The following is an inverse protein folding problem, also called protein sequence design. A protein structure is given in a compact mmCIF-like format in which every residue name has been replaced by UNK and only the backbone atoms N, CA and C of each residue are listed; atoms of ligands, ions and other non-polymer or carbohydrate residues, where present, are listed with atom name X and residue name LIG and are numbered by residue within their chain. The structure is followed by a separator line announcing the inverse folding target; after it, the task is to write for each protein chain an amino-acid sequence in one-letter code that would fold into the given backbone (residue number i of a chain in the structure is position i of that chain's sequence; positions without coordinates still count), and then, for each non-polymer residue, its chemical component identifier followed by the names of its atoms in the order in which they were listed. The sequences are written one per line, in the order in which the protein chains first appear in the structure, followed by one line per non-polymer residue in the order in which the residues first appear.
data_IF_958170844138
#
_entry.id   IF_958170844138
#
_cell.length_a   1.000
_cell.length_b   1.000
_cell.length_c   1.000
_cell.angle_alpha   90.00
_cell.angle_beta   90.00
_cell.angle_gamma   90.00
#
_symmetry.space_group_name_H-M   'P 1'
#
loop_
_entity.id
_entity.type
_entity.pdbx_description
1 polymer ?
#
# COMPACT_ATOMS: atom_id res chain seq x y z
N UNK A 1 23.22 12.85 -1.70
CA UNK A 1 22.19 13.88 -1.59
C UNK A 1 21.01 13.72 -1.38
N UNK A 2 20.57 14.07 -0.14
CA UNK A 2 19.22 14.05 0.07
C UNK A 2 17.70 14.04 -1.01
N UNK A 3 18.24 14.83 -1.93
CA UNK A 3 17.48 14.71 -2.94
C UNK A 3 16.87 14.11 -4.07
N UNK A 4 17.78 13.41 -4.06
CA UNK A 4 17.81 11.56 -4.42
C UNK A 4 17.41 10.77 -3.92
N UNK A 5 16.52 10.67 -2.53
CA UNK A 5 16.11 9.74 -1.48
C UNK A 5 14.65 9.52 -2.14
N UNK A 6 14.84 8.39 -1.91
CA UNK A 6 12.84 7.91 -2.61
C UNK A 6 11.87 8.99 -1.53
N UNK A 7 12.14 9.01 -0.25
CA UNK A 7 11.33 9.72 0.71
C UNK A 7 11.49 11.26 0.38
N UNK A 8 12.10 12.08 -0.24
CA UNK A 8 11.98 13.16 -0.81
C UNK A 8 10.74 13.31 -1.76
N UNK A 9 11.52 12.40 -2.96
CA UNK A 9 10.93 12.21 -3.82
C UNK A 9 8.96 12.21 -3.87
N UNK A 10 8.69 11.30 -2.82
CA UNK A 10 7.27 10.68 -2.29
C UNK A 10 6.49 12.51 -2.15
N UNK A 11 7.51 12.89 -0.74
CA UNK A 11 7.01 14.13 -0.30
C UNK A 11 6.83 15.28 -1.10
N UNK A 12 8.00 15.72 -2.02
CA UNK A 12 7.41 16.29 -2.91
C UNK A 12 6.11 15.91 -4.14
N UNK A 13 6.04 14.68 -4.32
CA UNK A 13 4.75 14.23 -4.89
C UNK A 13 3.23 14.63 -4.25
N UNK A 14 3.42 14.21 -3.13
CA UNK A 14 2.25 14.95 -2.02
C UNK A 14 2.38 16.08 -1.84
N UNK A 15 3.12 17.11 -1.41
CA UNK A 15 3.25 18.51 -1.65
C UNK A 15 2.13 19.00 -2.97
N UNK A 16 2.85 18.52 -4.43
CA UNK A 16 2.40 19.16 -5.26
C UNK A 16 0.95 18.86 -6.04
N UNK A 17 0.91 17.57 -5.50
CA UNK A 17 -0.54 16.79 -6.01
C UNK A 17 -1.68 17.62 -4.86
N UNK A 18 -0.96 17.55 -3.90
CA UNK A 18 -2.15 18.48 -2.78
C UNK A 18 -2.42 20.09 -3.75
N UNK A 19 -1.37 20.87 -3.73
CA UNK A 19 -1.45 21.83 -4.34
C UNK A 19 -1.91 21.92 -5.63
N UNK A 20 -1.74 21.26 -6.24
CA UNK A 20 -2.90 21.05 -7.94
C UNK A 20 -3.82 20.37 -7.50
N UNK A 21 -4.58 20.25 -6.58
CA UNK A 21 -5.92 19.56 -6.28
C UNK A 21 -6.51 20.92 -5.57
N UNK A 22 -5.84 21.78 -4.87
CA UNK A 22 -6.36 22.51 -4.12
C UNK A 22 -6.72 23.70 -5.70
N UNK A 23 -5.96 23.84 -6.20
CA UNK A 23 -5.50 24.74 -7.64
C UNK A 23 -7.56 24.92 -8.23
N UNK A 24 -7.56 23.21 -8.80
CA UNK A 24 -8.59 22.88 -9.24
C UNK A 24 -9.55 22.61 -8.48
N UNK A 25 -9.61 22.41 -7.44
CA UNK A 25 -11.28 22.87 -6.60
C UNK A 25 -11.58 24.28 -6.54
N UNK A 26 -10.83 25.19 -6.62
CA UNK A 26 -11.01 26.35 -6.82
C UNK A 26 -11.10 26.86 -7.95
N UNK A 27 -11.06 26.30 -9.27
CA UNK A 27 -11.14 26.61 -10.43
C UNK A 27 -12.56 25.73 -11.10
N UNK A 28 -13.36 25.02 -9.92
CA UNK A 28 -14.35 24.17 -10.31
C UNK A 28 -15.33 25.11 -11.37
N UNK A 29 -15.59 23.95 -11.76
CA UNK A 29 -17.00 24.91 -13.12
C UNK A 29 -16.08 24.59 -14.54
N UNK A 30 -14.72 25.20 -14.62
CA UNK A 30 -14.09 25.26 -15.72
C UNK A 30 -14.18 24.22 -16.55
N UNK A 31 -13.88 23.94 -18.10
CA UNK A 31 -14.19 22.74 -19.08
C UNK A 31 -12.23 22.18 -18.81
N UNK A 32 -11.37 23.63 -18.54
CA UNK A 32 -9.78 23.11 -18.49
C UNK A 32 -9.74 22.03 -17.29
N UNK A 33 -10.53 22.27 -16.52
CA UNK A 33 -10.12 21.79 -14.63
C UNK A 33 -11.14 20.67 -14.74
N UNK A 34 -11.95 20.81 -15.33
CA UNK A 34 -12.40 18.95 -15.25
C UNK A 34 -11.61 18.28 -16.24
N UNK A 35 -11.09 18.73 -17.87
CA UNK A 35 -9.92 17.92 -18.35
C UNK A 35 -8.63 17.46 -17.36
N UNK A 36 -8.38 18.07 -16.82
CA UNK A 36 -7.10 17.90 -15.89
C UNK A 36 -7.68 16.54 -15.32
N UNK A 37 -8.51 16.78 -14.60
CA UNK A 37 -8.83 16.12 -13.31
C UNK A 37 -9.13 14.41 -13.77
N UNK A 38 -9.95 14.38 -14.94
CA UNK A 38 -10.28 13.55 -16.05
C UNK A 38 -8.80 12.76 -16.25
N UNK A 39 -7.66 13.68 -17.02
CA UNK A 39 -6.28 13.00 -16.90
C UNK A 39 -6.04 12.12 -15.74
N UNK A 40 -5.98 13.18 -14.64
CA UNK A 40 -5.20 12.79 -12.99
C UNK A 40 -5.73 11.49 -12.32
N UNK A 41 -7.36 11.43 -12.58
CA UNK A 41 -7.53 10.10 -12.62
C UNK A 41 -7.35 8.83 -13.28
N UNK A 42 -7.56 8.83 -14.27
CA UNK A 42 -7.02 8.21 -15.61
C UNK A 42 -5.90 7.36 -15.19
N UNK A 43 -4.92 8.43 -15.32
CA UNK A 43 -3.39 7.86 -14.77
C UNK A 43 -3.37 7.18 -13.62
N UNK A 44 -3.80 7.88 -12.80
CA UNK A 44 -3.78 6.83 -11.12
C UNK A 44 -4.41 6.08 -11.60
N UNK A 45 -5.75 5.36 -12.32
CA UNK A 45 -5.95 4.15 -12.27
C UNK A 45 -4.93 2.95 -12.90
N UNK A 46 -4.62 3.75 -14.15
CA UNK A 46 -3.59 3.36 -14.71
C UNK A 46 -2.32 2.68 -13.95
N UNK A 47 -1.63 3.61 -13.29
CA UNK A 47 -0.65 3.20 -12.68
C UNK A 47 -1.09 2.48 -11.50
N UNK A 48 -2.09 2.68 -10.70
CA UNK A 48 -2.85 1.46 -10.19
C UNK A 48 -2.77 0.26 -9.97
N UNK A 49 -3.19 -0.04 -11.22
CA UNK A 49 -3.83 -1.30 -12.30
C UNK A 49 -1.82 -2.20 -12.56
N UNK A 50 -1.46 -1.05 -12.91
CA UNK A 50 0.59 -1.35 -12.88
C UNK A 50 1.21 -1.98 -11.06
N UNK A 51 0.80 -1.21 -10.78
CA UNK A 51 1.14 -1.54 -8.96
C UNK A 51 0.06 -2.73 -8.39
N UNK A 52 -1.19 -2.96 -8.86
CA UNK A 52 -1.61 -4.35 -8.67
C UNK A 52 -1.34 -5.70 -9.03
N UNK A 53 -0.94 -5.37 -10.51
CA UNK A 53 -0.12 -6.71 -11.08
C UNK A 53 0.91 -6.76 -10.40
N UNK A 54 1.87 -6.05 -9.76
CA UNK A 54 3.52 -6.64 -9.32
C UNK A 54 2.92 -7.21 -7.87
N UNK A 55 1.73 -6.93 -7.30
CA UNK A 55 2.09 -7.06 -5.47
C UNK A 55 2.00 -8.97 -5.68
N UNK A 56 1.05 -9.94 -6.43
CA UNK A 56 1.73 -11.30 -6.31
C UNK A 56 2.73 -11.81 -6.43
N UNK A 57 3.54 -10.59 -7.87
CA UNK A 57 4.81 -11.38 -8.11
C UNK A 57 5.77 -10.88 -7.39
N UNK A 58 5.93 -10.01 -6.48
CA UNK A 58 6.87 -9.59 -5.39
C UNK A 58 6.65 -10.49 -3.87
N UNK A 59 5.19 -10.53 -3.33
CA UNK A 59 4.62 -12.34 -2.77
C UNK A 59 5.93 -13.16 -2.93
N UNK A 60 5.59 -13.57 -4.20
CA UNK A 60 6.11 -15.24 -4.60
C UNK A 60 7.69 -14.59 -4.26
N UNK A 61 8.30 -14.20 -5.04
CA UNK A 61 9.83 -13.51 -5.29
C UNK A 61 10.14 -13.54 -3.90
N UNK A 62 9.61 -12.88 -2.77
CA UNK A 62 10.39 -12.73 -1.21
C UNK A 62 9.85 -14.06 -0.28
N UNK A 63 8.91 -14.23 -0.33
CA UNK A 63 8.42 -15.45 0.78
C UNK A 63 8.83 -16.56 -0.12
N UNK A 64 8.90 -17.31 -1.10
CA UNK A 64 9.00 -18.17 -1.47
C UNK A 64 10.73 -19.05 -1.34
N UNK A 65 12.09 -18.16 -1.39
CA UNK A 65 12.93 -18.24 -1.60
C UNK A 65 13.60 -18.02 -0.39
N UNK A 66 12.55 -17.12 0.77
CA UNK A 66 12.97 -16.83 1.94
C UNK A 66 12.55 -18.32 2.92
N UNK A 67 11.73 -18.60 2.56
CA UNK A 67 11.33 -20.42 4.04
C UNK A 67 12.05 -21.37 2.79
N UNK A 68 12.62 -21.33 1.83
CA UNK A 68 13.70 -22.38 1.07
C UNK A 68 14.84 -22.59 1.65
N UNK A 69 15.48 -20.84 2.19
CA UNK A 69 17.04 -21.19 2.78
C UNK A 69 16.80 -21.42 4.03
N UNK A 70 15.53 -21.18 4.91
CA UNK A 70 15.33 -21.58 5.97
C UNK A 70 15.55 -23.57 6.08
N UNK A 71 15.56 -24.05 5.11
CA UNK A 71 16.60 -25.44 5.04
C UNK A 71 15.23 -26.06 5.76
N UNK A 72 16.02 -27.42 6.68
CA UNK A 72 15.27 -28.37 7.41
C UNK A 72 14.45 -28.00 8.34
N UNK A 73 14.27 -26.64 9.05
CA UNK A 73 13.67 -26.36 10.23
C UNK A 73 12.63 -25.14 9.64
N UNK A 74 12.60 -25.23 8.32
CA UNK A 74 11.51 -24.30 7.47
C UNK A 74 9.97 -24.24 8.23
N UNK A 75 9.37 -25.49 8.64
CA UNK A 75 8.05 -26.00 9.30
C UNK A 75 8.05 -25.41 10.61
N UNK A 76 9.10 -25.51 11.24
CA UNK A 76 8.65 -25.12 12.47
C UNK A 76 9.15 -24.11 12.45
N UNK A 77 10.22 -23.16 11.87
CA UNK A 77 9.93 -21.73 12.36
C UNK A 77 9.38 -20.48 11.67
N UNK A 78 8.44 -21.42 10.41
CA UNK A 78 7.34 -20.75 10.10
C UNK A 78 5.94 -21.15 10.91
N UNK A 79 5.86 -22.21 11.80
CA UNK A 79 5.20 -22.26 12.74
C UNK A 79 4.51 -21.49 13.71
N UNK A 80 6.28 -21.59 14.31
CA UNK A 80 6.42 -20.60 15.88
C UNK A 80 6.67 -19.03 14.70
N UNK A 81 6.72 -18.68 13.64
CA UNK A 81 6.48 -16.90 13.14
C UNK A 81 4.71 -16.54 13.21
N UNK A 82 3.90 -17.49 12.44
CA UNK A 82 2.95 -17.49 12.47
C UNK A 82 2.09 -17.50 13.55
N UNK A 83 2.72 -18.06 14.34
CA UNK A 83 1.80 -18.67 15.95
C UNK A 83 2.24 -17.32 16.87
N UNK A 84 3.05 -17.09 16.84
CA UNK A 84 3.27 -15.72 17.56
C UNK A 84 3.13 -14.17 16.45
N UNK A 85 2.65 -14.26 15.48
CA UNK A 85 1.90 -13.15 14.65
C UNK A 85 0.67 -13.23 14.95
N UNK A 86 -0.47 -14.45 14.88
CA UNK A 86 -1.96 -14.30 15.10
C UNK A 86 -1.94 -13.65 16.67
N UNK A 87 -1.33 -14.63 17.67
CA UNK A 87 -1.13 -13.83 19.39
C UNK A 87 -0.89 -12.74 19.24
N UNK A 88 -0.36 -11.88 18.83
CA UNK A 88 0.68 -10.29 18.28
C UNK A 88 -0.68 -9.74 17.86
N UNK A 89 -1.52 -10.16 16.55
CA UNK A 89 -2.62 -9.28 16.33
C UNK A 89 -3.64 -9.86 17.03
N UNK A 90 -3.99 -10.89 17.55
CA UNK A 90 -5.10 -11.19 18.14
C UNK A 90 -4.89 -10.10 19.88
N UNK A 91 -3.95 -10.03 20.60
CA UNK A 91 -3.96 -9.07 21.54
C UNK A 91 -3.57 -7.18 20.63
N UNK A 92 -3.08 -6.88 19.71
CA UNK A 92 -3.28 -6.08 19.24
C UNK A 92 -4.75 -5.92 18.98
N UNK A 93 -5.69 -6.07 18.46
CA UNK A 93 -7.16 -6.07 18.23
C UNK A 93 -7.76 -5.81 19.72
N UNK A 94 -7.81 -6.34 20.51
CA UNK A 94 -8.10 -6.59 21.62
C UNK A 94 -7.73 -4.92 22.60
N UNK A 95 -6.22 -4.54 22.21
CA UNK A 95 -5.73 -4.15 23.30
C UNK A 95 -6.61 -2.59 21.96
N UNK A 96 -6.92 -2.32 20.61
CA UNK A 96 -6.98 -1.27 20.18
C UNK A 96 -8.43 -0.60 19.70
N UNK A 97 -9.39 -1.78 20.31
CA UNK A 97 -10.51 -2.66 20.76
C UNK A 97 -11.15 -1.47 21.70
N UNK A 98 -10.04 -1.62 23.00
CA UNK A 98 -10.25 -0.91 24.34
C UNK A 98 -10.19 0.44 23.94
N UNK A 99 -8.92 0.26 23.65
CA UNK A 99 -8.87 2.03 23.08
C UNK A 99 -9.41 2.83 22.58
N UNK A 100 -10.09 2.05 21.40
CA UNK A 100 -11.10 2.73 20.94
C UNK A 100 -12.40 3.31 21.91
N UNK A 101 -13.17 2.49 22.20
CA UNK A 101 -13.97 2.51 23.38
C UNK A 101 -13.71 3.81 24.49
N UNK A 102 -12.64 3.88 24.95
CA UNK A 102 -12.28 4.99 25.66
C UNK A 102 -12.08 6.12 24.91
N UNK A 103 -11.38 6.37 23.93
CA UNK A 103 -10.85 7.65 23.16
C UNK A 103 -12.08 7.81 22.07
N UNK A 104 -12.57 7.11 21.61
CA UNK A 104 -13.39 7.76 20.42
C UNK A 104 -14.41 8.76 20.91
N UNK A 105 -14.83 8.30 21.96
CA UNK A 105 -16.01 9.61 22.82
C UNK A 105 -15.79 10.80 22.80
N UNK A 106 -14.66 10.97 23.15
CA UNK A 106 -13.89 12.04 23.64
C UNK A 106 -13.44 12.96 22.60
N UNK A 107 -13.44 11.92 20.63
CA UNK A 107 -12.81 12.36 19.72
C UNK A 107 -14.15 13.20 19.21
N UNK A 108 -14.30 14.53 19.21
CA UNK A 108 -15.52 14.82 18.46
C UNK A 108 -14.97 14.68 17.20
N UNK A 109 -15.57 13.59 16.83
CA UNK A 109 -15.23 12.88 15.11
C UNK A 109 -16.89 13.04 14.57
N UNK A 110 -17.11 14.06 13.56
CA UNK A 110 -18.06 14.76 12.74
C UNK A 110 -18.10 13.84 11.90
N UNK A 111 -19.05 12.84 11.62
CA UNK A 111 -19.29 11.64 10.71
C UNK A 111 -19.57 12.28 9.38
N UNK A 112 -19.72 13.51 9.12
CA UNK A 112 -19.99 14.22 7.54
C UNK A 112 -18.86 14.09 6.89
N UNK A 113 -19.07 13.09 5.99
CA UNK A 113 -18.61 12.60 4.40
C UNK A 113 -19.45 14.24 3.66
N UNK A 114 -20.30 14.46 4.37
CA UNK A 114 -21.46 15.30 3.51
C UNK A 114 -20.13 16.81 2.78
N UNK A 115 -20.95 16.78 1.80
CA UNK A 115 -19.99 17.99 0.85
C UNK A 115 -18.58 17.58 0.26
N UNK A 116 -17.88 16.32 0.36
CA UNK A 116 -17.22 15.90 -0.56
C UNK A 116 -17.63 16.10 -1.96
N UNK A 117 -16.42 16.72 -3.01
CA UNK A 117 -17.00 16.72 -3.94
C UNK A 117 -16.87 14.95 -4.79
N UNK A 118 -17.21 14.64 -5.68
CA UNK A 118 -17.28 13.41 -6.62
C UNK A 118 -16.04 13.51 -7.57
N UNK A 119 -15.08 12.66 -7.51
CA UNK A 119 -14.24 12.79 -8.52
C UNK A 119 -15.11 12.52 -9.96
N UNK A 120 -14.81 12.66 -11.39
CA UNK A 120 -15.19 12.17 -12.19
C UNK A 120 -14.50 10.96 -12.37
N UNK A 121 -15.66 10.36 -13.16
CA UNK A 121 -14.75 8.64 -13.62
C UNK A 121 -13.54 8.98 -14.66
N UNK A 122 -13.18 7.49 -14.75
CA UNK A 122 -11.84 7.59 -15.41
C UNK A 122 -12.40 7.17 -17.13
N UNK A 123 -11.19 8.22 -17.73
CA UNK A 123 -12.08 8.59 -19.25
C UNK A 123 -11.76 6.89 -20.44
N UNK A 124 -10.72 6.49 -19.77
CA UNK A 124 -9.86 4.97 -19.78
C UNK A 124 -9.94 4.38 -19.08
N UNK A 125 -10.38 2.86 -19.07
CA UNK A 125 -10.00 2.05 -17.59
C UNK A 125 -8.99 0.72 -19.06
N UNK A 126 -8.44 0.68 -18.43
CA UNK A 126 -7.04 0.01 -18.54
C UNK A 126 -7.26 -1.70 -17.65
N UNK A 127 -8.10 -2.44 -17.82
CA UNK A 127 -8.84 -3.32 -16.49
C UNK A 127 -7.06 -4.34 -17.09
N UNK A 128 -5.53 -4.77 -16.19
CA UNK A 128 -4.97 -5.66 -15.86
C UNK A 128 -5.22 -6.50 -15.10
N UNK A 129 -5.93 -8.04 -14.85
CA UNK A 129 -6.15 -8.43 -14.12
C UNK A 129 -4.60 -9.30 -13.44
N UNK A 130 -4.55 -9.13 -12.03
CA UNK A 130 -3.80 -9.44 -11.14
C UNK A 130 -3.63 -11.27 -11.51
N UNK A 131 -2.14 -11.23 -11.85
CA UNK A 131 -1.77 -13.10 -12.02
C UNK A 131 -2.82 -14.20 -11.14
N UNK A 132 -2.90 -13.29 -9.72
CA UNK A 132 -3.67 -14.61 -9.05
C UNK A 132 -4.13 -13.32 -7.60
N UNK A 133 -5.01 -12.92 -6.76
CA UNK A 133 -5.14 -13.00 -5.87
C UNK A 133 -3.92 -12.39 -4.89
N UNK A 134 -4.20 -11.76 -3.82
CA UNK A 134 -2.83 -11.77 -2.85
C UNK A 134 -2.72 -12.81 -1.92
N UNK A 135 -3.65 -13.16 -1.28
CA UNK A 135 -3.62 -14.35 -0.45
C UNK A 135 -3.02 -15.48 -1.18
N UNK A 136 -3.47 -16.52 -2.70
CA UNK A 136 -3.21 -17.06 -3.52
C UNK A 136 -1.66 -17.22 -3.14
N UNK A 137 -0.98 -15.68 -3.71
CA UNK A 137 0.34 -16.03 -3.94
C UNK A 137 0.86 -16.21 -2.77
N UNK A 138 0.31 -15.45 -1.87
CA UNK A 138 1.00 -15.89 -0.15
C UNK A 138 0.80 -17.44 -0.01
N UNK A 139 -0.60 -18.40 -0.01
CA UNK A 139 -0.43 -19.46 0.05
C UNK A 139 0.72 -20.46 -0.65
N UNK A 140 0.64 -20.09 -1.99
CA UNK A 140 1.36 -20.59 -3.30
C UNK A 140 2.60 -20.63 -2.93
N UNK A 141 3.24 -19.52 -1.78
CA UNK A 141 4.63 -19.15 -2.15
C UNK A 141 5.11 -20.12 -0.79
N UNK A 142 4.31 -20.12 0.59
CA UNK A 142 4.56 -21.23 1.25
C UNK A 142 4.64 -22.37 1.15
N UNK A 143 3.78 -22.79 0.18
CA UNK A 143 3.82 -24.00 -0.11
C UNK A 143 4.78 -24.37 -1.35
N UNK A 144 4.79 -23.73 -2.27
CA UNK A 144 6.35 -24.41 -2.65
C UNK A 144 8.07 -24.18 -2.14
N UNK A 145 7.83 -23.11 -1.03
CA UNK A 145 9.22 -22.90 -0.43
C UNK A 145 9.39 -23.90 0.46
N UNK A 146 8.28 -24.51 1.18
CA UNK A 146 8.07 -25.80 2.12
C UNK A 146 8.58 -27.06 0.97
N UNK A 147 7.76 -26.92 0.38
CA UNK A 147 8.14 -28.33 -0.70
C UNK A 147 9.38 -28.38 -1.10
N UNK A 148 9.67 -27.41 -1.86
CA UNK A 148 11.74 -26.75 -2.07
C UNK A 148 12.56 -27.20 -1.22
N UNK A 149 12.02 -27.08 0.46
CA UNK A 149 13.00 -26.95 1.28
C UNK A 149 13.25 -28.50 1.92
N UNK A 150 11.90 -29.70 1.66
CA UNK A 150 11.87 -30.92 2.12
C UNK A 150 12.34 -31.47 1.36
N UNK A 151 12.38 -31.17 -0.07
CA UNK A 151 12.47 -32.12 -0.92
C UNK A 151 14.40 -31.73 -0.85
N UNK A 152 14.80 -30.84 -0.46
CA UNK A 152 16.14 -30.24 -0.68
C UNK A 152 16.54 -30.14 -2.28
N UNK A 153 15.53 -29.73 -3.15
CA UNK A 153 15.44 -28.82 -4.68
C UNK A 153 16.43 -28.06 -4.91
N UNK A 154 17.43 -28.02 -4.79
CA UNK A 154 18.78 -26.98 -4.76
C UNK A 154 18.47 -26.65 -6.24
N UNK A 155 18.08 -27.04 -7.08
CA UNK A 155 17.62 -26.53 -8.99
C UNK A 155 16.52 -25.35 -8.53
N UNK A 156 15.38 -25.80 -7.81
CA UNK A 156 14.02 -24.62 -7.70
C UNK A 156 14.66 -23.72 -6.81
N UNK A 157 15.44 -23.90 -5.81
CA UNK A 157 16.35 -22.84 -4.56
C UNK A 157 16.54 -21.89 -5.88
N UNK A 158 17.59 -22.47 -6.46
CA UNK A 158 18.71 -21.26 -7.55
C UNK A 158 17.21 -20.92 -8.54
N UNK A 159 16.14 -21.24 -8.68
CA UNK A 159 15.56 -20.33 -9.76
C UNK A 159 14.62 -19.68 -9.16
N UNK A 160 14.72 -19.99 -8.16
CA UNK A 160 13.35 -19.40 -6.77
C UNK A 160 14.38 -17.57 -6.41
N UNK A 161 15.96 -17.86 -6.74
CA UNK A 161 16.23 -16.96 -6.22
C UNK A 161 16.82 -16.22 -7.63
N UNK A 162 16.87 -16.52 -8.64
CA UNK A 162 16.88 -15.75 -10.25
C UNK A 162 15.66 -15.07 -9.96
N UNK A 163 14.53 -15.68 -9.81
CA UNK A 163 13.05 -14.86 -9.60
C UNK A 163 13.33 -13.78 -9.08
N UNK A 164 13.47 -13.93 -7.77
CA UNK A 164 13.78 -12.89 -6.57
C UNK A 164 14.55 -11.80 -7.22
N UNK A 165 15.84 -11.78 -7.80
CA UNK A 165 16.45 -10.85 -8.72
C UNK A 165 15.93 -10.52 -9.50
N UNK A 166 15.07 -10.84 -10.46
CA UNK A 166 14.60 -10.34 -11.56
C UNK A 166 13.18 -9.06 -11.21
N UNK A 167 12.26 -9.80 -10.06
CA UNK A 167 11.51 -9.15 -9.60
C UNK A 167 12.10 -7.59 -8.67
N UNK A 168 13.07 -7.87 -8.03
CA UNK A 168 13.88 -6.94 -7.67
C UNK A 168 13.83 -5.50 -8.88
N UNK A 169 14.43 -6.04 -9.30
CA UNK A 169 14.62 -5.25 -10.67
C UNK A 169 13.68 -4.72 -10.96
N UNK A 170 12.41 -5.19 -11.47
CA UNK A 170 11.13 -4.96 -12.13
C UNK A 170 10.96 -3.74 -10.85
N UNK A 171 10.99 -4.19 -9.30
CA UNK A 171 10.26 -3.35 -8.60
C UNK A 171 11.28 -1.95 -8.56
N UNK A 172 12.62 -2.13 -8.68
CA UNK A 172 13.34 -0.76 -8.59
C UNK A 172 13.37 0.13 -9.69
N UNK A 173 13.51 -0.46 -11.02
CA UNK A 173 13.43 0.23 -12.36
C UNK A 173 11.68 0.88 -12.55
N UNK A 174 10.79 0.26 -12.56
CA UNK A 174 9.63 0.51 -12.64
C UNK A 174 8.60 0.42 -11.24
N UNK A 175 8.49 0.46 -10.33
CA UNK A 175 7.44 0.44 -9.56
C UNK A 175 8.44 1.78 -8.77
N UNK A 176 8.92 1.75 -8.30
CA UNK A 176 9.85 2.85 -7.14
C UNK A 176 9.96 3.81 -7.56
N UNK A 177 10.28 4.33 -9.43
CA UNK A 177 10.08 5.62 -9.91
C UNK A 177 8.16 5.81 -10.33
N UNK A 178 7.37 4.67 -9.90
CA UNK A 178 6.15 5.13 -10.44
C UNK A 178 5.63 5.74 -9.03
N UNK A 179 5.69 5.56 -8.18
CA UNK A 179 5.43 5.42 -6.61
C UNK A 179 5.39 7.03 -6.47
N UNK A 180 6.04 8.05 -6.15
CA UNK A 180 5.98 9.32 -6.60
C UNK A 180 4.67 9.99 -7.31
N UNK A 181 4.54 9.58 -8.68
CA UNK A 181 3.48 10.53 -9.51
C UNK A 181 2.09 9.69 -9.15
N UNK A 182 2.37 7.92 -9.06
CA UNK A 182 0.87 7.68 -7.82
C UNK A 182 0.54 8.25 -6.65
N UNK A 183 1.56 8.56 -5.92
CA UNK A 183 1.59 9.00 -4.49
C UNK A 183 0.39 10.86 -4.67
N UNK A 184 1.12 11.44 -5.99
CA UNK A 184 1.23 12.90 -6.10
C UNK A 184 -0.71 12.94 -6.65
N UNK A 185 -0.53 12.13 -7.62
CA UNK A 185 -1.85 12.27 -8.15
C UNK A 185 -3.75 11.42 -7.32
N UNK A 186 -2.73 11.07 -6.22
CA UNK A 186 -3.69 10.10 -5.33
C UNK A 186 -4.01 11.59 -4.61
N UNK A 187 -3.18 12.11 -3.80
CA UNK A 187 -3.26 13.44 -3.22
C UNK A 187 -3.89 14.57 -3.87
N UNK A 188 -3.65 14.60 -5.30
CA UNK A 188 -4.72 15.86 -5.97
C UNK A 188 -6.09 15.55 -5.68
N UNK A 189 -6.54 14.32 -6.44
CA UNK A 189 -8.23 13.79 -6.27
C UNK A 189 -8.28 14.20 -4.24
N UNK A 190 -7.64 13.66 -3.52
CA UNK A 190 -8.16 13.68 -2.24
C UNK A 190 -8.30 15.60 -1.82
N UNK A 191 -7.51 16.26 -2.69
CA UNK A 191 -7.55 17.30 -2.53
C UNK A 191 -8.28 18.67 -3.18
N UNK A 192 -8.39 17.71 -4.65
CA UNK A 192 -9.78 18.39 -5.07
C UNK A 192 -11.35 17.74 -4.42
N UNK A 193 -11.05 16.85 -3.50
CA UNK A 193 -12.67 16.52 -3.01
C UNK A 193 -12.96 16.66 -1.94
N UNK A 194 -12.02 17.69 -1.31
CA UNK A 194 -12.00 18.14 0.04
C UNK A 194 -11.44 17.49 1.18
N UNK A 195 -11.18 16.46 1.20
CA UNK A 195 -10.64 15.16 2.11
C UNK A 195 -9.69 15.95 2.81
N UNK A 196 -8.96 16.13 2.29
CA UNK A 196 -7.70 17.13 2.66
C UNK A 196 -7.61 18.11 3.93
N UNK A 197 -8.47 19.49 3.06
CA UNK A 197 -9.09 20.33 4.62
C UNK A 197 -9.69 19.99 5.76
N UNK A 198 -10.82 18.73 5.28
CA UNK A 198 -11.66 18.80 6.25
C UNK A 198 -11.08 17.70 6.97
N UNK A 199 -10.94 16.80 6.54
CA UNK A 199 -10.40 15.67 7.73
C UNK A 199 -9.35 15.53 8.35
N UNK A 200 -8.22 16.24 7.42
CA UNK A 200 -6.46 16.10 7.87
C UNK A 200 -6.79 16.36 9.68
N UNK A 201 -7.40 17.44 10.18
CA UNK A 201 -6.92 17.95 11.40
C UNK A 201 -7.58 16.73 12.02
N UNK A 202 -8.45 15.92 11.91
CA UNK A 202 -9.32 14.42 12.64
C UNK A 202 -8.23 13.60 12.38
N UNK A 203 -7.94 13.19 11.41
CA UNK A 203 -6.62 11.82 11.14
C UNK A 203 -5.38 12.14 12.03
N UNK A 204 -5.25 13.66 12.06
CA UNK A 204 -3.48 14.18 12.25
C UNK A 204 -3.97 13.53 14.08
N UNK A 205 -5.39 13.37 14.75
CA UNK A 205 -5.43 13.17 16.02
C UNK A 205 -5.52 11.57 16.03
N UNK A 206 -6.02 11.13 15.38
CA UNK A 206 -5.96 9.60 15.32
C UNK A 206 -4.62 8.63 15.15
N UNK A 207 -4.15 9.58 13.94
CA UNK A 207 -2.26 8.85 13.94
C UNK A 207 -1.84 9.10 14.92
N UNK A 208 -1.51 10.33 15.54
CA UNK A 208 -1.04 10.08 16.74
C UNK A 208 -1.74 9.33 18.17
N UNK A 209 -2.83 9.16 18.27
CA UNK A 209 -3.17 8.31 19.27
C UNK A 209 -2.76 6.59 18.60
N UNK A 210 -2.73 6.40 17.28
CA UNK A 210 -2.26 4.99 16.89
C UNK A 210 -1.24 4.97 17.15
N UNK A 211 -0.04 5.63 16.85
CA UNK A 211 1.41 5.82 17.00
C UNK A 211 1.53 5.44 18.68
N UNK A 212 1.33 6.26 19.62
CA UNK A 212 1.17 6.16 21.03
C UNK A 212 0.98 4.94 21.43
N UNK A 213 -0.45 4.16 20.79
CA UNK A 213 -0.58 3.17 21.34
C UNK A 213 0.27 2.08 20.66
N UNK A 214 0.27 1.90 19.37
CA UNK A 214 1.94 1.40 18.74
C UNK A 214 2.63 1.09 20.14
N UNK A 215 3.67 1.89 20.21
CA UNK A 215 5.03 2.24 21.55
C UNK A 215 4.39 1.38 22.52
N UNK A 216 3.32 1.65 22.67
CA UNK A 216 2.44 1.26 24.38
C UNK A 216 2.76 -0.41 24.21
N UNK A 217 1.88 -0.79 22.84
CA UNK A 217 1.62 -2.13 22.62
C UNK A 217 3.49 -2.98 22.13
N UNK A 218 4.77 -2.46 21.84
CA UNK A 218 5.48 -2.76 21.11
C UNK A 218 6.59 -3.39 22.58
#
# INVERSE_FOLDING_TARGET
SIFRSLPFKLLVGVIAGVLVGLLLSSTDGNAFSRAILNIVVTLKYILNQIINFCIPLIIIAFIAPSITQMGKNASKLLLIAVTIAYTSSVGAAFFSTASGYLLIPHLSISSTADGLKELPAAVFELSIPQIMPVMSALVFSIMIGLAAAWTKAELISNILEEFQKIVLAIVSRIMIPILPFFIGLTFCGLSYEGSITKQVPVFLKIIIIVLIGHYIWM
#
